data_IF_645087722833
#
_entry.id   IF_645087722833
#
_cell.length_a   1.000
_cell.length_b   1.000
_cell.length_c   1.000
_cell.angle_alpha   90.00
_cell.angle_beta   90.00
_cell.angle_gamma   90.00
#
_symmetry.space_group_name_H-M   'P 1'
#
loop_
_entity.id
_entity.type
_entity.pdbx_description
1 polymer ?
#
# COMPACT_ATOMS: atom_id res chain seq x y z
N UNK A 1 22.25 22.26 5.00
CA UNK A 1 23.67 21.93 5.75
C UNK A 1 23.54 21.23 7.34
N UNK A 2 23.60 20.67 7.77
CA UNK A 2 24.22 20.49 9.49
C UNK A 2 23.58 20.74 10.43
N UNK A 3 22.82 22.16 10.25
CA UNK A 3 22.56 22.63 11.08
C UNK A 3 20.41 22.62 11.13
N UNK A 4 20.15 22.24 10.13
CA UNK A 4 18.81 22.08 9.24
C UNK A 4 18.67 20.65 9.56
N UNK A 5 19.41 19.72 9.91
CA UNK A 5 19.13 18.22 9.81
C UNK A 5 18.80 18.45 11.50
N UNK A 6 19.60 18.83 12.62
CA UNK A 6 19.82 19.12 14.42
C UNK A 6 18.77 19.47 14.51
N UNK A 7 18.21 20.75 13.36
CA UNK A 7 16.48 21.23 14.06
C UNK A 7 15.50 20.62 13.50
N UNK A 8 15.76 19.07 12.24
CA UNK A 8 14.55 18.85 11.83
C UNK A 8 14.34 17.82 12.82
N UNK A 9 15.18 17.07 13.45
CA UNK A 9 15.17 16.18 14.21
C UNK A 9 14.24 16.41 15.56
N UNK A 10 14.65 18.06 16.44
CA UNK A 10 13.87 18.34 17.19
C UNK A 10 12.14 19.08 16.75
N UNK A 11 11.84 19.05 15.79
CA UNK A 11 10.99 20.37 15.58
C UNK A 11 10.12 20.01 14.16
N UNK A 12 10.83 18.68 13.40
CA UNK A 12 9.63 18.26 12.21
C UNK A 12 8.50 17.97 12.58
N UNK A 13 8.20 17.11 13.25
CA UNK A 13 6.98 16.96 13.54
C UNK A 13 6.21 18.04 14.47
N UNK A 14 6.27 19.16 14.72
CA UNK A 14 5.94 20.41 15.00
C UNK A 14 5.41 21.33 13.66
N UNK A 15 6.59 21.31 12.96
CA UNK A 15 6.56 21.49 11.53
C UNK A 15 5.20 21.03 10.68
N UNK A 16 5.26 20.02 10.95
CA UNK A 16 4.12 18.97 10.05
C UNK A 16 3.02 19.41 10.49
N UNK A 17 3.12 18.97 11.79
CA UNK A 17 1.79 19.90 12.51
C UNK A 17 1.06 21.49 12.18
N UNK A 18 2.12 22.26 11.78
CA UNK A 18 1.62 23.67 11.69
C UNK A 18 1.02 23.82 10.13
N UNK A 19 1.82 22.61 8.91
CA UNK A 19 0.90 22.51 8.08
C UNK A 19 -0.36 22.72 8.14
N UNK A 20 -0.98 21.65 8.98
CA UNK A 20 -2.02 21.19 8.81
C UNK A 20 -2.86 22.50 9.69
N UNK A 21 -2.67 22.89 10.39
CA UNK A 21 -3.22 24.04 11.26
C UNK A 21 -2.78 25.48 10.93
N UNK A 22 -2.17 25.62 10.00
CA UNK A 22 -1.24 27.36 9.92
C UNK A 22 -1.75 27.39 8.59
N UNK A 23 -3.37 27.28 8.09
CA UNK A 23 -3.64 27.38 6.60
C UNK A 23 -2.78 28.86 5.79
N UNK A 24 -2.38 29.75 6.83
CA UNK A 24 -2.27 31.03 5.96
C UNK A 24 -0.82 30.54 5.56
N UNK A 25 -0.08 29.98 6.19
CA UNK A 25 1.42 29.82 5.64
C UNK A 25 1.61 28.67 5.56
N UNK A 26 0.78 27.43 5.15
CA UNK A 26 0.89 26.27 4.41
C UNK A 26 1.80 26.31 3.45
N UNK A 27 2.23 26.99 2.57
CA UNK A 27 2.83 27.24 1.50
C UNK A 27 4.29 27.04 1.59
N UNK A 28 4.72 28.09 2.85
CA UNK A 28 5.83 28.28 3.61
C UNK A 28 6.47 27.17 4.01
N UNK A 29 5.33 26.51 5.03
CA UNK A 29 5.88 25.62 5.99
C UNK A 29 5.75 24.00 5.20
N UNK A 30 5.40 24.06 3.87
CA UNK A 30 5.65 22.56 2.98
C UNK A 30 7.06 22.87 2.71
N UNK A 31 7.85 23.65 2.60
CA UNK A 31 9.04 23.96 1.85
C UNK A 31 10.54 23.41 2.94
N UNK A 32 9.51 23.68 4.01
CA UNK A 32 10.67 23.72 5.38
C UNK A 32 10.20 22.28 5.72
N UNK A 33 9.81 21.00 4.53
CA UNK A 33 9.61 19.66 5.51
C UNK A 33 10.58 18.89 5.16
N UNK A 34 10.52 17.40 5.56
CA UNK A 34 11.56 16.51 5.09
C UNK A 34 11.01 15.40 5.42
N UNK A 35 11.36 14.58 4.47
CA UNK A 35 11.06 13.12 4.42
C UNK A 35 11.92 12.09 4.22
N UNK A 36 12.10 10.60 4.54
CA UNK A 36 12.55 9.80 3.85
C UNK A 36 11.72 9.23 2.49
N UNK A 37 12.42 8.71 2.15
CA UNK A 37 11.95 8.20 0.06
C UNK A 37 12.70 7.05 0.14
N UNK A 38 12.32 6.28 -0.77
CA UNK A 38 12.98 5.43 -1.75
C UNK A 38 14.22 5.69 -2.61
N UNK A 39 14.52 6.62 -2.79
CA UNK A 39 15.58 7.55 -3.26
C UNK A 39 16.90 7.73 -2.81
N UNK A 40 16.43 7.61 -1.10
CA UNK A 40 17.72 7.99 -0.10
C UNK A 40 18.26 6.24 0.40
N UNK A 41 17.20 5.23 0.10
CA UNK A 41 17.45 4.08 0.51
C UNK A 41 18.04 3.92 2.39
N UNK A 42 17.58 5.46 2.69
CA UNK A 42 17.71 4.85 4.19
C UNK A 42 16.62 5.69 5.30
N UNK A 43 16.39 5.53 6.59
CA UNK A 43 14.79 6.45 7.09
C UNK A 43 15.91 7.89 7.46
N UNK A 44 16.58 8.19 6.89
CA UNK A 44 16.73 9.26 7.30
C UNK A 44 15.95 10.58 6.61
N UNK A 45 14.88 11.54 7.13
CA UNK A 45 14.12 12.44 6.78
C UNK A 45 15.05 13.74 6.37
N UNK A 46 15.52 13.38 5.28
CA UNK A 46 16.78 14.79 4.44
C UNK A 46 16.08 15.10 3.32
N UNK A 47 15.21 14.66 2.63
CA UNK A 47 14.34 14.91 1.52
C UNK A 47 13.03 16.02 1.46
N UNK A 48 13.35 17.54 0.69
CA UNK A 48 12.19 17.89 0.75
C UNK A 48 11.37 17.95 -0.46
N UNK A 49 10.36 18.45 -0.44
CA UNK A 49 9.07 18.22 -1.79
C UNK A 49 9.94 19.13 -3.00
N UNK A 50 10.60 20.01 -2.77
CA UNK A 50 11.47 20.85 -3.84
C UNK A 50 12.43 19.65 -4.40
N UNK A 51 13.34 18.91 -3.51
CA UNK A 51 14.47 17.79 -3.97
C UNK A 51 13.52 16.86 -5.04
N UNK A 52 12.00 16.27 -4.64
CA UNK A 52 11.39 15.45 -5.29
C UNK A 52 11.42 15.92 -5.93
N UNK A 53 10.48 17.19 -6.52
CA UNK A 53 10.13 17.72 -7.51
C UNK A 53 11.48 17.80 -8.66
N UNK A 54 12.43 18.67 -8.42
CA UNK A 54 13.50 18.37 -9.11
C UNK A 54 14.26 17.26 -9.58
N UNK A 55 13.62 15.85 -8.84
CA UNK A 55 13.94 14.71 -9.60
C UNK A 55 12.91 14.19 -10.35
N UNK A 56 11.56 14.53 -10.18
CA UNK A 56 10.52 14.04 -11.20
C UNK A 56 10.73 13.77 -12.52
N UNK A 57 10.37 12.79 -13.32
CA UNK A 57 10.69 12.20 -14.84
C UNK A 57 9.89 13.44 -15.53
N UNK A 58 10.05 13.06 -16.54
CA UNK A 58 9.51 13.90 -17.58
C UNK A 58 8.12 13.68 -17.79
N UNK A 59 7.04 14.16 -17.50
CA UNK A 59 5.59 14.08 -17.12
C UNK A 59 4.94 13.89 -16.22
N UNK A 60 6.03 13.70 -15.11
CA UNK A 60 5.64 12.91 -13.95
C UNK A 60 4.64 14.51 -13.29
N UNK A 61 3.23 14.43 -13.07
CA UNK A 61 2.30 15.25 -12.52
C UNK A 61 1.84 14.93 -11.00
N UNK A 62 2.85 14.19 -10.45
CA UNK A 62 2.21 13.39 -9.17
C UNK A 62 3.30 13.02 -8.24
N UNK A 63 2.86 13.47 -7.14
CA UNK A 63 3.89 12.88 -5.73
C UNK A 63 3.65 11.79 -5.44
N UNK A 64 4.21 10.85 -5.19
CA UNK A 64 3.48 9.84 -4.80
C UNK A 64 4.30 9.51 -3.08
N UNK A 65 3.67 9.06 -2.26
CA UNK A 65 3.83 8.61 -1.14
C UNK A 65 2.92 7.64 -0.31
N UNK A 66 3.46 6.86 0.23
CA UNK A 66 2.94 5.87 1.43
C UNK A 66 3.06 6.18 2.43
N UNK A 67 1.68 5.87 3.20
CA UNK A 67 1.81 6.08 5.13
C UNK A 67 2.19 4.90 5.66
N UNK A 68 3.17 4.33 6.41
CA UNK A 68 3.63 2.62 7.23
C UNK A 68 3.93 3.15 8.45
N UNK A 69 3.64 2.12 9.38
CA UNK A 69 3.82 2.59 10.75
C UNK A 69 4.97 2.70 11.06
N UNK A 70 6.21 2.15 10.23
CA UNK A 70 8.00 2.48 10.99
C UNK A 70 8.53 2.15 9.23
N UNK A 71 9.47 2.41 8.57
CA UNK A 71 10.48 2.91 7.41
C UNK A 71 10.55 1.47 6.98
N UNK A 72 10.78 0.46 8.22
CA UNK A 72 10.83 -0.87 7.51
C UNK A 72 9.97 -1.93 6.58
N UNK A 73 8.63 -1.28 7.10
CA UNK A 73 7.33 -2.01 6.68
C UNK A 73 6.92 -0.92 5.31
N UNK A 74 7.33 0.55 5.46
CA UNK A 74 7.18 1.31 4.37
C UNK A 74 8.08 0.76 3.24
N UNK A 75 8.96 0.64 2.88
CA UNK A 75 10.22 0.32 2.05
C UNK A 75 9.49 -0.95 1.72
N UNK A 76 9.17 -2.13 2.63
CA UNK A 76 9.32 -3.48 2.17
C UNK A 76 7.41 -3.39 1.51
N UNK A 77 6.78 -2.72 1.38
CA UNK A 77 5.04 -2.51 0.83
C UNK A 77 5.28 -3.15 -0.62
N UNK A 78 4.03 -3.82 -0.72
CA UNK A 78 4.47 -4.41 -2.13
C UNK A 78 3.56 -3.48 -3.40
N UNK A 79 2.94 -2.31 -2.52
CA UNK A 79 2.61 -1.02 -3.16
C UNK A 79 3.71 -0.35 -4.03
N UNK A 80 4.80 -0.32 -3.54
CA UNK A 80 5.97 -0.28 -4.56
C UNK A 80 6.98 -0.93 -5.51
N UNK A 81 6.49 -2.22 -5.78
CA UNK A 81 6.69 -3.19 -7.10
C UNK A 81 6.81 -2.13 -8.29
N UNK A 82 5.76 -1.86 -8.50
CA UNK A 82 5.53 -1.43 -9.61
C UNK A 82 6.09 0.15 -10.12
N UNK A 83 6.09 1.06 -8.93
CA UNK A 83 7.01 2.28 -8.74
C UNK A 83 8.71 2.22 -9.13
N UNK A 84 8.85 1.23 -8.39
CA UNK A 84 10.59 1.09 -8.42
C UNK A 84 10.91 0.26 -9.87
N UNK A 85 10.51 -0.43 -10.66
CA UNK A 85 10.06 -0.86 -11.77
C UNK A 85 10.53 0.12 -12.91
N UNK A 86 9.60 0.84 -12.89
CA UNK A 86 9.50 2.59 -13.22
C UNK A 86 10.01 3.55 -13.14
N UNK A 87 11.24 3.38 -11.58
CA UNK A 87 12.48 4.30 -11.79
C UNK A 87 11.62 5.51 -11.15
N UNK A 88 10.30 5.56 -10.20
CA UNK A 88 9.39 6.57 -9.53
C UNK A 88 9.82 6.40 -8.42
N UNK A 89 10.00 7.58 -7.51
CA UNK A 89 10.37 8.15 -6.33
C UNK A 89 9.38 8.15 -5.17
N UNK A 90 9.24 7.15 -4.68
CA UNK A 90 8.29 7.59 -3.35
C UNK A 90 8.30 8.25 -1.92
N UNK A 91 7.89 9.00 -1.53
CA UNK A 91 8.07 9.67 -0.22
C UNK A 91 7.40 8.46 1.21
N UNK A 92 8.23 8.10 2.08
CA UNK A 92 7.97 7.08 2.97
C UNK A 92 7.18 7.72 4.05
N UNK A 93 6.31 8.14 4.62
CA UNK A 93 5.58 9.08 6.00
C UNK A 93 5.31 8.14 6.93
N UNK A 94 6.04 7.82 8.17
CA UNK A 94 6.08 7.28 9.19
C UNK A 94 6.10 7.55 10.65
N UNK A 95 5.98 9.26 10.27
CA UNK A 95 5.20 9.99 11.61
C UNK A 95 3.62 9.89 11.93
N UNK A 96 3.60 9.78 12.93
CA UNK A 96 2.17 10.12 13.77
C UNK A 96 1.55 10.81 13.34
N UNK A 97 1.87 11.99 12.97
CA UNK A 97 1.30 13.05 12.43
C UNK A 97 0.87 12.88 10.75
N UNK A 98 1.36 12.38 10.04
CA UNK A 98 1.69 11.86 8.22
C UNK A 98 0.42 11.92 7.82
N UNK A 99 -0.37 10.81 8.62
CA UNK A 99 -1.93 10.63 7.90
C UNK A 99 -3.03 12.17 7.78
N UNK A 100 -2.65 13.07 9.08
CA UNK A 100 -3.14 14.48 8.62
C UNK A 100 -2.72 15.04 7.82
N UNK A 101 -0.92 15.24 7.94
CA UNK A 101 -0.53 15.92 6.43
C UNK A 101 -0.47 15.84 5.66
N UNK A 102 -0.64 14.85 4.79
CA UNK A 102 -1.38 14.40 3.49
C UNK A 102 -2.94 15.02 3.41
N UNK A 103 -3.85 14.49 4.58
CA UNK A 103 -4.81 15.44 4.16
C UNK A 103 -5.10 16.68 3.95
N UNK A 104 -4.50 17.25 4.66
CA UNK A 104 -3.97 18.67 5.02
C UNK A 104 -3.40 18.87 3.43
N UNK A 105 -2.34 18.70 2.70
CA UNK A 105 -1.33 18.84 1.83
C UNK A 105 -1.72 17.82 0.91
N UNK A 106 -3.01 18.51 -0.29
CA UNK A 106 -3.46 17.66 -1.08
C UNK A 106 -1.96 18.07 -2.70
N UNK A 107 -1.67 18.75 -2.26
CA UNK A 107 -0.76 19.35 -3.83
C UNK A 107 0.54 20.55 -3.48
N UNK A 108 1.64 20.58 -4.01
CA UNK A 108 2.63 20.72 -3.82
C UNK A 108 3.43 20.92 -5.58
N UNK A 109 3.35 22.45 -5.47
CA UNK A 109 3.58 23.25 -6.92
C UNK A 109 2.95 22.85 -7.63
N UNK A 110 1.84 22.48 -8.11
CA UNK A 110 0.96 22.25 -9.32
C UNK A 110 1.28 20.35 -8.86
N UNK A 111 1.49 19.78 -8.62
CA UNK A 111 1.99 18.51 -8.45
C UNK A 111 1.07 17.24 -7.64
N UNK A 112 0.08 16.97 -7.53
CA UNK A 112 -0.35 16.06 -6.64
C UNK A 112 -0.23 15.11 -5.86
N UNK A 113 -0.17 15.20 -4.41
CA UNK A 113 0.24 13.80 -3.64
C UNK A 113 -1.00 13.20 -3.71
N UNK A 114 -0.21 11.76 -4.28
CA UNK A 114 -1.05 10.44 -4.26
C UNK A 114 -0.15 9.57 -3.26
N UNK A 115 -1.59 8.71 -2.24
CA UNK A 115 -1.54 7.85 -1.55
C UNK A 115 -1.17 6.68 -2.52
N UNK A 116 -0.14 5.80 -2.61
CA UNK A 116 0.12 4.56 -3.41
C UNK A 116 -0.84 3.62 -2.71
N UNK A 117 -1.16 2.79 -1.58
CA UNK A 117 -1.96 2.58 -0.73
C UNK A 117 -3.63 2.52 -1.05
N UNK A 118 -4.04 3.24 -2.36
CA UNK A 118 -5.38 3.73 -2.74
C UNK A 118 -5.21 2.35 -3.52
N UNK A 119 -6.79 2.35 -3.98
CA UNK A 119 -7.37 1.98 -5.36
C UNK A 119 -7.48 2.74 -6.25
N UNK A 120 -7.20 2.52 -7.44
CA UNK A 120 -7.36 3.76 -8.65
C UNK A 120 -5.88 4.02 -9.35
N UNK A 121 -4.86 3.42 -8.43
CA UNK A 121 -3.56 4.34 -8.74
C UNK A 121 -3.19 4.05 -9.96
N UNK A 122 -3.26 5.58 -10.94
CA UNK A 122 -2.88 5.65 -11.99
C UNK A 122 -1.06 5.99 -12.41
N UNK A 123 -0.39 5.36 -12.67
CA UNK A 123 0.87 4.97 -13.24
C UNK A 123 1.00 5.82 -14.45
N UNK A 124 2.35 6.73 -14.69
CA UNK A 124 3.02 6.75 -15.88
C UNK A 124 2.68 5.71 -17.10
N UNK A 125 1.88 5.58 -17.80
CA UNK A 125 2.16 4.28 -18.75
C UNK A 125 3.29 4.71 -19.92
N UNK A 126 3.72 3.11 -20.04
CA UNK A 126 4.32 2.90 -20.88
C UNK A 126 3.92 2.94 -22.01
N UNK A 127 3.76 3.66 -23.52
CA UNK A 127 3.01 4.33 -24.63
C UNK A 127 2.59 2.74 -25.39
N UNK A 128 3.19 1.70 -25.06
CA UNK A 128 2.77 0.38 -25.76
C UNK A 128 1.75 -0.63 -24.74
N UNK A 129 1.22 -0.10 -23.74
CA UNK A 129 0.20 -0.96 -22.69
C UNK A 129 -1.13 -0.36 -23.20
N UNK A 130 -1.69 -1.14 -24.21
CA UNK A 130 -2.80 -0.60 -24.51
C UNK A 130 -3.62 -1.63 -23.25
N UNK A 131 -4.09 -0.70 -22.28
CA UNK A 131 -5.10 -0.62 -21.33
C UNK A 131 -6.53 -1.14 -21.63
N UNK A 132 -6.69 -2.13 -22.31
CA UNK A 132 -8.02 -2.56 -22.32
C UNK A 132 -8.62 -2.75 -21.13
N UNK A 133 -10.02 -2.58 -21.20
CA UNK A 133 -10.67 -3.16 -20.13
C UNK A 133 -10.98 -4.77 -20.08
N UNK A 134 -9.93 -5.19 -21.19
CA UNK A 134 -10.88 -6.61 -21.52
C UNK A 134 -9.43 -7.43 -21.00
N UNK A 135 -8.70 -7.22 -20.08
CA UNK A 135 -8.02 -8.22 -19.10
C UNK A 135 -8.61 -8.22 -17.96
N UNK A 136 -9.50 -7.97 -17.76
CA UNK A 136 -10.62 -8.76 -16.38
C UNK A 136 -11.20 -9.75 -17.18
N UNK A 137 -11.74 -10.23 -18.27
CA UNK A 137 -13.04 -11.30 -18.46
C UNK A 137 -11.83 -12.77 -18.34
N UNK A 138 -10.85 -12.56 -18.41
CA UNK A 138 -9.93 -14.04 -18.42
C UNK A 138 -10.21 -14.22 -17.06
N UNK A 139 -10.05 -13.83 -16.00
CA UNK A 139 -9.79 -13.54 -14.82
C UNK A 139 -11.23 -13.67 -13.92
N UNK A 140 -12.06 -13.29 -14.57
CA UNK A 140 -13.70 -12.79 -13.84
C UNK A 140 -14.09 -14.07 -13.12
N UNK A 141 -13.78 -14.99 -13.32
CA UNK A 141 -14.08 -16.91 -12.73
C UNK A 141 -13.78 -16.81 -11.60
N UNK A 142 -12.22 -16.68 -11.59
CA UNK A 142 -11.38 -16.42 -10.26
C UNK A 142 -11.77 -15.65 -9.50
N UNK A 143 -11.61 -14.32 -9.86
CA UNK A 143 -11.67 -13.16 -8.92
C UNK A 143 -12.91 -13.26 -8.17
N UNK A 144 -14.20 -13.72 -8.68
CA UNK A 144 -15.50 -14.04 -8.18
C UNK A 144 -15.80 -15.13 -7.16
N UNK A 145 -14.77 -15.77 -7.84
CA UNK A 145 -14.73 -17.02 -6.66
C UNK A 145 -14.06 -16.98 -5.30
N UNK A 146 -12.98 -16.35 -5.52
CA UNK A 146 -12.11 -15.37 -4.05
C UNK A 146 -13.04 -14.69 -3.35
N UNK A 147 -13.69 -13.39 -4.14
CA UNK A 147 -14.37 -12.55 -3.37
C UNK A 147 -15.99 -13.61 -2.96
N UNK A 148 -16.38 -14.03 -3.39
CA UNK A 148 -17.60 -15.16 -3.00
C UNK A 148 -17.08 -16.13 -1.26
N UNK A 149 -15.60 -16.49 -1.57
CA UNK A 149 -14.70 -16.63 -0.35
C UNK A 149 -15.04 -15.77 0.80
N UNK A 150 -14.30 -14.52 0.19
CA UNK A 150 -13.43 -13.50 1.06
C UNK A 150 -15.06 -12.50 1.54
N UNK A 151 -15.85 -12.86 1.06
CA UNK A 151 -17.06 -11.72 0.78
C UNK A 151 -16.97 -10.87 2.45
N UNK A 152 -17.32 -11.45 3.21
CA UNK A 152 -17.17 -10.59 4.78
C UNK A 152 -16.09 -10.40 5.16
N UNK A 153 -14.67 -9.94 4.31
CA UNK A 153 -13.72 -9.55 4.41
C UNK A 153 -13.00 -8.82 3.78
N UNK A 154 -13.65 -8.82 2.54
CA UNK A 154 -13.18 -7.39 1.04
C UNK A 154 -14.06 -6.96 0.49
N UNK A 155 -14.31 -5.88 0.33
CA UNK A 155 -15.22 -5.53 -0.50
C UNK A 155 -15.31 -5.61 -2.05
N UNK A 156 -14.29 -5.94 -2.58
CA UNK A 156 -13.59 -6.59 -4.47
C UNK A 156 -12.72 -7.08 -3.78
N UNK A 157 -12.42 -7.78 -5.09
CA UNK A 157 -11.59 -8.20 -5.57
C UNK A 157 -10.61 -7.65 -6.88
N UNK A 158 -9.99 -7.67 -7.79
CA UNK A 158 -9.48 -7.12 -8.72
C UNK A 158 -7.98 -7.31 -8.62
N UNK A 159 -7.82 -7.88 -10.50
CA UNK A 159 -6.31 -7.90 -11.27
C UNK A 159 -5.21 -6.78 -10.66
N UNK A 160 -4.16 -6.65 -10.01
CA UNK A 160 -3.07 -6.28 -9.45
C UNK A 160 -2.67 -5.24 -11.07
N UNK A 161 -1.89 -3.98 -10.99
CA UNK A 161 -1.13 -3.54 -11.97
C UNK A 161 0.05 -2.69 -11.26
N UNK A 162 -0.34 -2.91 -9.67
CA UNK A 162 1.13 -2.23 -9.08
C UNK A 162 2.05 -3.72 -8.98
N UNK A 163 1.47 -4.85 -8.42
CA UNK A 163 2.17 -5.68 -7.75
C UNK A 163 3.34 -6.42 -9.55
N UNK A 164 4.29 -6.78 -8.91
CA UNK A 164 6.00 -7.42 -9.72
C UNK A 164 6.05 -8.88 -9.10
N UNK A 165 6.50 -8.67 -7.94
CA UNK A 165 6.83 -9.92 -7.16
C UNK A 165 5.75 -10.90 -5.89
N UNK A 166 4.97 -9.78 -5.55
CA UNK A 166 3.90 -10.25 -4.49
C UNK A 166 2.77 -11.15 -5.33
N UNK A 167 2.05 -11.75 -4.19
CA UNK A 167 0.69 -12.80 -4.86
C UNK A 167 -0.53 -11.66 -5.02
N UNK A 168 -0.07 -10.88 -3.90
CA UNK A 168 -1.56 -9.76 -3.75
C UNK A 168 -1.21 -8.61 -2.41
N UNK A 169 -2.02 -7.57 -2.63
CA UNK A 169 -1.71 -6.80 -1.91
C UNK A 169 -3.37 -6.10 -1.59
N UNK A 170 -3.45 -5.04 -0.35
CA UNK A 170 -4.68 -4.69 0.20
C UNK A 170 -4.76 -3.08 -0.77
N UNK A 171 -5.90 -2.78 -0.83
CA UNK A 171 -6.16 -1.15 -0.81
C UNK A 171 -7.18 -0.65 -0.30
N UNK A 172 -7.24 0.52 0.38
CA UNK A 172 -8.21 1.58 0.45
C UNK A 172 -9.23 2.04 -0.58
N UNK A 173 -10.05 2.26 -0.56
CA UNK A 173 -10.93 2.97 -1.86
C UNK A 173 -11.10 4.16 -1.69
N UNK A 174 -11.03 4.82 -2.78
CA UNK A 174 -10.69 6.38 -2.75
C UNK A 174 -11.18 7.06 -2.14
N UNK A 175 -12.20 7.12 -1.55
CA UNK A 175 -13.29 7.74 -0.47
C UNK A 175 -12.82 7.60 0.97
N UNK A 176 -12.53 6.10 1.33
CA UNK A 176 -12.08 5.77 2.44
C UNK A 176 -10.94 6.52 3.61
N UNK A 177 -10.98 6.53 4.66
CA UNK A 177 -9.79 7.00 5.53
C UNK A 177 -8.44 5.81 5.13
N UNK A 178 -7.46 6.77 5.21
CA UNK A 178 -5.86 5.86 5.11
C UNK A 178 -6.35 4.74 6.60
N UNK A 179 -5.51 3.79 6.01
CA UNK A 179 -5.37 2.78 7.12
C UNK A 179 -5.08 3.33 8.37
N UNK A 180 -4.22 3.44 8.51
CA UNK A 180 -3.37 4.21 9.49
C UNK A 180 -4.02 5.17 10.65
N UNK A 181 -4.50 6.33 9.93
CA UNK A 181 -5.59 6.88 10.39
C UNK A 181 -6.74 6.61 11.01
N UNK A 182 -7.45 5.88 10.62
CA UNK A 182 -8.55 4.82 10.64
C UNK A 182 -8.37 3.84 11.91
N UNK A 183 -7.48 3.33 12.24
CA UNK A 183 -6.22 2.76 13.59
C UNK A 183 -6.36 3.96 14.49
N UNK A 184 -6.08 5.02 14.24
CA UNK A 184 -5.54 6.03 15.15
C UNK A 184 -7.13 6.53 15.91
N UNK A 185 -8.08 6.90 14.60
CA UNK A 185 -8.95 7.26 15.06
C UNK A 185 -9.95 6.40 16.35
N UNK A 186 -10.52 4.80 15.81
CA UNK A 186 -10.43 3.48 16.57
C UNK A 186 -9.92 3.49 17.95
N UNK A 187 -9.03 3.71 18.09
CA UNK A 187 -7.92 4.13 19.49
C UNK A 187 -8.17 4.28 20.17
N UNK A 188 -8.27 5.88 19.81
CA UNK A 188 -9.10 7.35 20.45
C UNK A 188 -10.79 6.71 21.24
N UNK A 189 -11.21 5.96 19.96
CA UNK A 189 -12.45 5.40 21.05
C UNK A 189 -13.71 6.31 19.96
N UNK A 190 -13.00 7.03 19.00
CA UNK A 190 -14.29 7.31 18.14
C UNK A 190 -15.32 6.43 16.90
N UNK A 191 -16.21 6.72 16.53
CA UNK A 191 -16.82 5.33 15.93
C UNK A 191 -16.65 5.70 14.24
N UNK A 192 -15.92 4.91 13.67
CA UNK A 192 -15.95 4.58 12.35
C UNK A 192 -16.66 4.13 11.39
N UNK A 193 -17.47 4.08 10.32
CA UNK A 193 -18.08 3.40 9.89
C UNK A 193 -16.96 2.38 9.47
N UNK A 194 -17.69 1.08 9.78
CA UNK A 194 -16.87 -0.40 9.01
C UNK A 194 -16.59 -0.04 7.61
N UNK A 195 -15.38 -0.09 6.61
CA UNK A 195 -14.86 -0.53 5.91
C UNK A 195 -13.87 -1.37 5.58
N UNK A 196 -14.49 -2.68 4.39
CA UNK A 196 -13.69 -3.59 3.69
C UNK A 196 -12.85 -3.24 2.90
N UNK A 197 -11.63 -3.45 2.78
CA UNK A 197 -10.48 -3.28 2.06
C UNK A 197 -10.88 -4.27 0.61
N UNK A 198 -10.21 -3.46 -0.40
CA UNK A 198 -10.20 -4.34 -1.52
C UNK A 198 -9.04 -5.06 -1.95
N UNK A 199 -8.91 -6.15 -2.32
CA UNK A 199 -8.05 -7.48 -2.64
C UNK A 199 -7.47 -6.87 -3.90
N UNK A 200 -6.22 -6.64 -4.32
CA UNK A 200 -5.51 -6.74 -5.44
C UNK A 200 -4.85 -8.11 -5.78
N UNK A 201 -5.17 -8.74 -6.77
CA UNK A 201 -4.16 -10.09 -7.06
C UNK A 201 -3.37 -9.80 -8.36
N UNK A 202 -2.21 -10.42 -8.56
CA UNK A 202 -1.23 -10.45 -8.96
C UNK A 202 -1.53 -11.83 -9.78
N UNK A 203 -1.89 -12.02 -10.91
CA UNK A 203 -2.85 -13.36 -11.57
C UNK A 203 -1.56 -14.37 -12.22
N UNK A 204 -0.63 -13.76 -12.60
CA UNK A 204 0.86 -14.38 -13.14
C UNK A 204 1.36 -14.72 -11.76
N UNK A 205 1.27 -14.88 -10.74
CA UNK A 205 1.98 -14.76 -9.63
C UNK A 205 1.76 -16.67 -9.16
N UNK A 206 3.07 -17.39 -9.43
CA UNK A 206 2.53 -19.15 -9.60
C UNK A 206 1.77 -19.41 -7.74
N UNK A 207 1.77 -18.52 -6.69
CA UNK A 207 0.56 -18.86 -5.88
C UNK A 207 -1.07 -18.27 -6.21
N UNK A 208 -0.95 -17.46 -6.81
CA UNK A 208 -2.07 -17.68 -7.40
C UNK A 208 -2.65 -18.48 -8.82
N UNK A 209 -1.76 -18.78 -9.61
CA UNK A 209 -1.77 -19.80 -10.70
C UNK A 209 -2.32 -21.11 -10.11
N UNK A 210 -1.77 -21.29 -8.65
CA UNK A 210 -2.12 -22.34 -7.97
C UNK A 210 -3.74 -22.61 -7.39
N UNK A 211 -3.81 -21.31 -7.05
CA UNK A 211 -5.32 -20.67 -6.59
C UNK A 211 -6.10 -21.38 -7.49
N UNK A 212 -5.77 -20.39 -8.55
CA UNK A 212 -6.95 -20.63 -9.86
C UNK A 212 -6.88 -22.33 -10.52
N UNK A 213 -6.20 -23.10 -10.16
CA UNK A 213 -5.81 -24.51 -10.67
C UNK A 213 -6.33 -25.23 -9.63
N UNK A 214 -7.22 -24.84 -8.36
CA UNK A 214 -7.50 -25.60 -7.06
C UNK A 214 -9.00 -26.25 -7.24
N UNK A 215 -9.18 -27.17 -7.12
CA UNK A 215 -10.75 -28.06 -7.74
C UNK A 215 -11.18 -28.38 -6.12
N UNK A 216 -10.85 -28.67 -5.38
CA UNK A 216 -11.25 -28.66 -4.03
C UNK A 216 -11.76 -27.57 -3.39
N UNK A 217 -13.05 -27.31 -2.80
CA UNK A 217 -13.55 -26.13 -2.52
C UNK A 217 -13.46 -25.57 -0.67
N UNK A 218 -13.10 -26.77 -0.41
CA UNK A 218 -12.22 -26.27 0.94
C UNK A 218 -10.91 -25.43 0.96
N UNK A 219 -9.99 -26.44 0.39
CA UNK A 219 -8.45 -25.99 0.06
C UNK A 219 -8.53 -24.25 -0.03
N UNK A 220 -9.42 -24.23 -1.87
CA UNK A 220 -9.43 -23.17 -2.50
C UNK A 220 -9.91 -21.97 -1.32
N UNK A 221 -10.57 -22.62 -0.30
CA UNK A 221 -11.66 -21.58 0.46
C UNK A 221 -9.97 -20.73 1.68
N UNK A 222 -8.93 -22.67 1.84
CA UNK A 222 -7.97 -22.36 2.73
C UNK A 222 -6.84 -20.92 2.21
N UNK A 223 -6.57 -21.11 0.90
CA UNK A 223 -5.54 -20.78 -0.37
C UNK A 223 -6.26 -19.40 0.01
N UNK A 224 -7.43 -18.74 -0.20
CA UNK A 224 -7.84 -17.90 -0.31
C UNK A 224 -7.69 -16.34 0.96
N UNK A 225 -7.58 -17.30 1.70
CA UNK A 225 -8.06 -16.66 3.51
C UNK A 225 -6.06 -16.69 3.91
N UNK A 226 -5.38 -17.44 2.91
CA UNK A 226 -3.90 -17.46 3.16
C UNK A 226 -3.30 -16.05 2.48
N UNK A 227 -3.85 -16.04 1.29
CA UNK A 227 -3.49 -15.05 0.34
C UNK A 227 -4.22 -13.59 0.53
N UNK A 228 -5.09 -13.41 1.57
CA UNK A 228 -5.30 -12.26 1.89
C UNK A 228 -5.12 -12.05 3.29
N UNK A 229 -4.60 -12.97 4.17
CA UNK A 229 -3.60 -12.49 5.47
C UNK A 229 -2.13 -12.25 5.06
N UNK A 230 -1.74 -12.89 3.96
CA UNK A 230 -0.62 -12.38 3.55
C UNK A 230 -0.30 -10.90 3.14
N UNK A 231 -1.55 -10.54 2.10
CA UNK A 231 -1.26 -9.12 1.94
C UNK A 231 -1.80 -7.88 3.27
N UNK A 232 -2.71 -8.15 4.03
CA UNK A 232 -3.07 -7.48 5.24
C UNK A 232 -1.03 -8.09 6.00
N UNK A 233 -0.86 -8.63 6.25
CA UNK A 233 0.71 -8.65 6.85
C UNK A 233 1.48 -8.20 6.42
N UNK A 234 1.58 -7.53 4.67
CA UNK A 234 2.32 -7.13 4.14
C UNK A 234 2.07 -5.73 4.45
N UNK A 235 1.18 -5.44 4.73
CA UNK A 235 0.66 -3.87 4.99
C UNK A 235 0.88 -3.36 6.17
N UNK A 236 1.45 -4.46 7.15
CA UNK A 236 1.33 -4.07 8.97
C UNK A 236 0.09 -4.22 9.80
N UNK A 237 -0.61 -4.22 8.42
CA UNK A 237 -1.85 -4.56 9.16
C UNK A 237 -2.08 -6.01 10.15
N UNK A 238 -2.56 -6.21 11.68
CA UNK A 238 -3.07 -7.50 12.45
C UNK A 238 -3.91 -7.99 12.02
N UNK A 239 -3.78 -9.20 12.15
CA UNK A 239 -4.96 -9.95 11.76
C UNK A 239 -6.05 -10.53 12.46
N UNK A 240 -7.39 -10.40 12.14
CA UNK A 240 -8.19 -11.27 13.44
C UNK A 240 -8.14 -11.89 14.05
N UNK A 241 -7.76 -13.14 13.41
CA UNK A 241 -7.48 -14.33 14.09
C UNK A 241 -6.30 -15.51 13.60
N UNK A 242 -4.93 -14.24 14.11
CA UNK A 242 -3.93 -15.08 13.89
C UNK A 242 -3.38 -16.43 13.80
N UNK A 243 -4.24 -17.21 15.23
CA UNK A 243 -4.05 -18.30 15.31
C UNK A 243 -4.62 -19.31 13.94
N UNK A 244 -5.99 -18.81 13.62
CA UNK A 244 -6.41 -19.85 12.63
C UNK A 244 -5.24 -19.70 10.76
N UNK A 245 -5.02 -18.21 11.29
CA UNK A 245 -3.73 -18.00 9.83
C UNK A 245 -2.70 -19.21 10.47
N UNK A 246 -2.11 -19.31 11.34
CA UNK A 246 -0.92 -20.58 11.70
C UNK A 246 -1.29 -21.80 11.76
N UNK A 247 -2.81 -22.12 11.77
CA UNK A 247 -3.32 -23.26 11.83
C UNK A 247 -3.40 -23.71 10.24
N UNK A 248 -3.78 -23.17 9.23
CA UNK A 248 -4.21 -22.64 7.93
C UNK A 248 -2.28 -23.39 6.96
N UNK A 249 -1.90 -22.51 7.59
CA UNK A 249 -0.22 -22.44 7.09
C UNK A 249 0.61 -23.65 7.73
N UNK A 250 -0.05 -24.33 8.95
CA UNK A 250 0.75 -25.62 9.69
C UNK A 250 0.03 -26.82 8.23
N UNK A 251 -1.33 -26.74 8.05
CA UNK A 251 -2.05 -27.50 7.14
C UNK A 251 -1.43 -27.56 5.90
N UNK A 252 -0.99 -26.37 5.39
CA UNK A 252 -0.74 -26.66 3.56
C UNK A 252 0.44 -26.98 4.24
N UNK A 253 1.67 -26.87 5.02
CA UNK A 253 2.89 -26.93 4.92
C UNK A 253 2.85 -28.64 5.20
N UNK A 254 1.90 -29.29 6.17
CA UNK A 254 2.15 -30.46 5.60
C UNK A 254 1.63 -31.42 4.63
N UNK A 255 0.46 -30.76 3.85
CA UNK A 255 0.05 -31.38 3.13
C UNK A 255 1.13 -31.60 1.43
N UNK A 256 2.46 -30.95 1.52
CA UNK A 256 3.06 -30.51 1.17
C UNK A 256 4.04 -31.49 0.90
N UNK A 257 4.23 -31.79 2.02
CA UNK A 257 5.43 -33.23 2.44
C UNK A 257 4.76 -34.53 2.23
N UNK A 258 3.34 -34.73 2.13
CA UNK A 258 2.57 -35.75 2.10
C UNK A 258 2.67 -36.02 0.12
N UNK A 259 2.59 -35.13 -0.24
CA UNK A 259 2.43 -35.41 -1.36
C UNK A 259 3.78 -35.57 -2.78
N UNK A 260 5.09 -34.97 -2.17
CA UNK A 260 5.95 -35.15 -2.23
C UNK A 260 6.47 -36.70 -1.96
N UNK A 261 5.79 -37.35 -1.35
CA UNK A 261 6.36 -38.94 -0.91
C UNK A 261 5.29 -40.42 -1.99
N UNK A 262 4.51 -39.42 -2.89
CA UNK A 262 3.59 -40.67 -3.50
C UNK A 262 3.95 -40.36 -5.06
N UNK A 263 5.32 -39.75 -4.96
CA UNK A 263 6.20 -40.12 -6.49
C UNK A 263 7.38 -41.03 -6.23
#
# INVERSE_FOLDING_TARGET
GDDYGAFWAEFGQVLKEGVVEDFANKDKLAKLLRFASTQSGTDAQDQSLDDYVSRAQEGQDKIYYIVADNYATAVASPHLEQLREKGLEVLLLTDRIDPWLVDGLAEYEGKALVDVGRSGLDLPQDDDADAGEDGNDEYDALLKRVKDVLSERVEAVNVSRRLVDSPACVVAADDDLNPQLRRMLEASGQQIPESKPILEINVEHPLVERLAAESDTERFGELSNIVLDHALLAEGSQLENPAAYVHRMNKLLLDIESGANSE
#
